data_IF_516952662855
#
_entry.id   IF_516952662855
#
_cell.length_a   1.000
_cell.length_b   1.000
_cell.length_c   1.000
_cell.angle_alpha   90.00
_cell.angle_beta   90.00
_cell.angle_gamma   90.00
#
_symmetry.space_group_name_H-M   'P 1'
#
loop_
_entity.id
_entity.type
_entity.pdbx_description
1 polymer ?
#
# COMPACT_ATOMS: atom_id res chain seq x y z
N UNK A 1 -40.95 -12.87 19.42
CA UNK A 1 -40.68 -11.95 18.47
C UNK A 1 -39.91 -10.90 18.93
N UNK A 2 -39.23 -10.08 19.71
CA UNK A 2 -38.52 -9.18 20.33
C UNK A 2 -37.30 -9.18 20.04
N UNK A 3 -36.45 -10.41 20.29
CA UNK A 3 -35.25 -10.07 20.07
C UNK A 3 -34.48 -10.83 18.34
N UNK A 4 -35.56 -11.16 18.00
CA UNK A 4 -35.09 -11.31 16.17
C UNK A 4 -35.04 -9.97 15.80
N UNK A 5 -36.28 -8.87 16.35
CA UNK A 5 -36.72 -7.40 15.79
C UNK A 5 -35.48 -7.16 16.08
N UNK A 6 -34.83 -6.80 17.20
CA UNK A 6 -33.84 -6.50 18.17
C UNK A 6 -32.50 -6.75 16.97
N UNK A 7 -31.98 -7.62 16.81
CA UNK A 7 -31.26 -8.49 15.96
C UNK A 7 -30.48 -8.03 14.55
N UNK A 8 -31.68 -7.83 13.78
CA UNK A 8 -32.10 -7.79 12.56
C UNK A 8 -32.19 -5.58 12.37
N UNK A 9 -32.12 -4.86 12.91
CA UNK A 9 -31.99 -3.57 13.42
C UNK A 9 -30.56 -3.03 13.52
N UNK A 10 -29.63 -3.83 13.68
CA UNK A 10 -28.53 -3.71 14.37
C UNK A 10 -27.41 -3.75 13.05
N UNK A 11 -27.65 -5.09 12.38
CA UNK A 11 -27.43 -4.83 10.94
C UNK A 11 -27.74 -4.25 10.18
N UNK A 12 -28.46 -3.40 9.71
CA UNK A 12 -28.81 -2.32 8.85
C UNK A 12 -27.83 -0.90 9.45
N UNK A 13 -27.33 -0.73 10.59
CA UNK A 13 -26.64 -0.08 10.77
C UNK A 13 -24.62 -0.43 10.84
N UNK A 14 -24.52 -1.38 10.02
CA UNK A 14 -23.10 -1.61 9.62
C UNK A 14 -22.67 -0.49 8.23
N UNK A 15 -22.47 0.61 8.70
CA UNK A 15 -21.62 1.62 7.44
C UNK A 15 -21.00 0.98 6.58
N UNK A 16 -21.23 1.23 5.34
CA UNK A 16 -20.30 0.99 4.48
C UNK A 16 -18.98 0.58 5.13
N UNK A 17 -17.95 0.12 4.72
CA UNK A 17 -16.47 0.21 5.45
C UNK A 17 -16.07 0.45 3.82
N UNK A 18 -15.96 1.49 3.32
CA UNK A 18 -14.99 1.83 2.04
C UNK A 18 -13.31 1.64 2.00
N UNK A 19 -13.47 0.28 1.90
CA UNK A 19 -11.74 -0.11 2.08
C UNK A 19 -11.12 0.95 0.60
N UNK A 20 -9.98 1.47 0.64
CA UNK A 20 -9.35 2.17 -0.26
C UNK A 20 -8.97 1.14 -1.15
N UNK A 21 -10.07 0.28 -1.64
CA UNK A 21 -9.99 0.30 -3.31
C UNK A 21 -8.87 1.14 -4.15
N UNK A 22 -9.35 0.39 -5.71
CA UNK A 22 -8.92 2.14 -6.63
C UNK A 22 -9.60 3.45 -6.79
N UNK A 23 -10.70 3.59 -6.13
CA UNK A 23 -10.81 4.44 -6.12
C UNK A 23 -10.57 5.44 -4.97
N UNK A 24 -10.16 4.65 -3.63
CA UNK A 24 -9.52 5.78 -2.36
C UNK A 24 -7.91 5.66 -2.89
N UNK A 25 -7.35 5.06 -3.39
CA UNK A 25 -5.91 5.02 -3.96
C UNK A 25 -5.98 6.58 -4.66
N UNK A 26 -7.16 6.66 -5.97
CA UNK A 26 -7.10 7.59 -7.00
C UNK A 26 -7.20 8.64 -6.19
N UNK A 27 -8.26 9.23 -5.23
CA UNK A 27 -8.79 9.91 -4.68
C UNK A 27 -7.04 10.79 -3.59
N UNK A 28 -6.43 9.78 -3.10
CA UNK A 28 -5.04 10.32 -2.68
C UNK A 28 -4.10 10.61 -3.69
N UNK A 29 -4.11 10.06 -4.90
CA UNK A 29 -3.29 10.32 -5.62
C UNK A 29 -3.64 11.62 -6.29
N UNK A 30 -4.83 11.77 -6.58
CA UNK A 30 -5.34 13.44 -7.24
C UNK A 30 -5.12 14.30 -5.89
N UNK A 31 -5.51 13.83 -4.93
CA UNK A 31 -4.90 15.05 -3.67
C UNK A 31 -3.57 15.15 -3.53
N UNK A 32 -2.70 14.85 -3.72
CA UNK A 32 -1.42 14.51 -3.92
C UNK A 32 -0.57 15.24 -4.81
N UNK A 33 -1.24 15.41 -5.90
CA UNK A 33 -1.15 15.79 -7.56
C UNK A 33 -1.42 17.08 -7.12
N UNK A 34 -2.53 17.35 -6.61
CA UNK A 34 -3.43 18.98 -6.58
C UNK A 34 -1.98 19.74 -5.23
N UNK A 35 -1.68 18.80 -4.51
CA UNK A 35 -0.49 19.67 -3.34
C UNK A 35 0.82 20.29 -4.15
N UNK A 36 1.28 19.62 -4.68
CA UNK A 36 2.37 19.49 -5.49
C UNK A 36 2.30 20.52 -7.05
N UNK A 37 0.80 20.73 -6.85
CA UNK A 37 1.02 22.20 -8.40
C UNK A 37 1.68 23.25 -8.24
N UNK A 38 2.49 23.60 -9.11
CA UNK A 38 3.62 24.69 -9.42
C UNK A 38 5.01 24.23 -8.69
N UNK A 39 5.03 23.21 -8.02
CA UNK A 39 6.39 23.27 -7.30
C UNK A 39 7.73 22.14 -8.14
N UNK A 40 8.51 22.27 -8.07
CA UNK A 40 9.78 21.14 -8.83
C UNK A 40 9.13 19.48 -8.42
N UNK A 41 8.71 19.37 -7.35
CA UNK A 41 8.18 18.01 -6.94
C UNK A 41 7.54 17.38 -8.02
N UNK A 42 6.18 17.73 -8.35
CA UNK A 42 5.12 18.25 -9.70
C UNK A 42 6.15 17.82 -11.18
N UNK A 43 6.61 18.72 -11.02
CA UNK A 43 7.77 18.68 -12.57
C UNK A 43 8.49 17.44 -12.25
N UNK A 44 8.95 16.50 -11.41
CA UNK A 44 9.80 15.26 -11.62
C UNK A 44 9.11 14.05 -11.30
N UNK A 45 7.79 14.07 -10.57
CA UNK A 45 6.95 13.19 -11.28
C UNK A 45 6.33 12.88 -12.27
N UNK A 46 6.03 14.15 -13.04
CA UNK A 46 5.79 14.46 -14.55
C UNK A 46 6.82 13.77 -15.25
N UNK A 47 8.17 13.69 -14.95
CA UNK A 47 9.02 13.09 -16.00
C UNK A 47 9.42 11.69 -16.04
N UNK A 48 9.18 11.17 -14.29
CA UNK A 48 9.18 9.62 -14.36
C UNK A 48 7.89 8.90 -14.89
N UNK A 49 6.44 9.60 -15.62
CA UNK A 49 5.85 9.13 -15.49
C UNK A 49 5.52 8.84 -16.94
N UNK A 50 4.67 8.73 -17.80
CA UNK A 50 4.07 8.02 -19.10
C UNK A 50 3.17 8.95 -19.28
N UNK A 51 3.52 9.27 -20.94
CA UNK A 51 2.53 10.57 -21.11
C UNK A 51 1.45 10.45 -20.91
N UNK A 52 -0.01 11.42 -20.19
CA UNK A 52 -1.05 11.20 -20.23
C UNK A 52 -1.12 10.19 -18.11
N UNK A 53 -0.29 9.70 -18.03
CA UNK A 53 -0.07 9.49 -16.60
C UNK A 53 -0.04 10.38 -15.52
N UNK A 54 -0.91 10.15 -14.39
CA UNK A 54 -0.97 11.33 -13.18
C UNK A 54 -1.01 10.39 -11.58
N UNK A 55 -0.43 10.88 -10.62
CA UNK A 55 -0.57 9.81 -9.47
C UNK A 55 -2.10 9.40 -9.07
N UNK A 56 -3.28 9.58 -9.55
CA UNK A 56 -3.91 8.67 -9.38
C UNK A 56 -4.00 7.22 -10.35
N UNK A 57 -3.44 7.62 -11.48
CA UNK A 57 -3.40 6.53 -11.80
C UNK A 57 -2.26 5.23 -11.79
N UNK A 58 -0.99 6.42 -11.59
CA UNK A 58 0.11 5.91 -10.68
C UNK A 58 0.04 5.25 -9.54
N UNK A 59 -1.11 5.38 -8.65
CA UNK A 59 -1.52 4.91 -7.66
C UNK A 59 -2.22 3.63 -7.15
N UNK A 60 -2.56 3.29 -8.75
CA UNK A 60 -3.30 2.11 -8.55
C UNK A 60 -2.41 0.97 -9.12
N UNK A 61 -1.23 1.17 -9.75
CA UNK A 61 -0.54 0.53 -10.52
C UNK A 61 -0.04 -0.88 -9.17
N UNK A 62 0.32 -0.53 -8.32
CA UNK A 62 0.52 -1.97 -7.34
C UNK A 62 -0.23 -3.27 -7.53
N UNK A 63 -1.01 -2.88 -6.98
CA UNK A 63 -2.74 -3.45 -6.68
C UNK A 63 -2.64 -4.30 -8.18
N UNK A 64 -2.38 -3.68 -9.40
CA UNK A 64 -2.86 -3.92 -10.89
C UNK A 64 -1.72 -5.24 -11.16
N UNK A 65 -0.17 -5.29 -10.39
CA UNK A 65 0.46 -6.41 -10.51
C UNK A 65 0.54 -7.63 -9.77
N UNK A 66 -0.92 -7.88 -8.73
CA UNK A 66 -1.34 -8.48 -8.13
C UNK A 66 -2.17 -9.42 -9.11
N UNK A 67 -2.42 -9.36 -10.30
CA UNK A 67 -3.55 -9.84 -11.35
C UNK A 67 -2.97 -10.54 -11.96
N UNK A 68 -3.94 -11.95 -12.53
CA UNK A 68 -2.97 -12.94 -13.04
C UNK A 68 -2.30 -12.90 -14.17
N UNK A 69 -1.57 -13.50 -14.67
CA UNK A 69 -0.17 -13.23 -15.71
C UNK A 69 -0.78 -12.54 -16.59
N UNK A 70 -2.17 -12.94 -17.22
CA UNK A 70 -2.31 -12.53 -18.68
C UNK A 70 -3.07 -10.97 -18.22
N UNK A 71 -3.47 -10.81 -17.73
CA UNK A 71 -3.78 -8.65 -17.69
C UNK A 71 -2.07 -7.78 -17.50
N UNK A 72 -1.23 -8.39 -16.88
CA UNK A 72 -0.11 -7.84 -16.49
C UNK A 72 0.42 -7.05 -17.95
N UNK A 73 1.11 -6.30 -17.56
CA UNK A 73 1.96 -5.57 -18.52
C UNK A 73 3.39 -6.09 -18.74
N UNK A 74 4.28 -5.65 -19.40
CA UNK A 74 5.54 -6.24 -19.67
C UNK A 74 6.08 -5.63 -18.46
N UNK A 75 6.35 -4.37 -18.05
CA UNK A 75 6.48 -3.73 -17.12
C UNK A 75 6.31 -4.63 -15.95
N UNK A 76 4.85 -4.70 -15.34
CA UNK A 76 4.51 -5.75 -14.07
C UNK A 76 5.04 -7.04 -14.43
N UNK A 77 5.44 -7.72 -15.23
CA UNK A 77 5.90 -9.18 -15.33
C UNK A 77 7.26 -8.77 -14.62
N UNK A 78 7.77 -8.08 -15.01
CA UNK A 78 9.54 -7.55 -15.01
C UNK A 78 9.64 -7.27 -13.46
N UNK A 79 8.74 -6.63 -12.68
CA UNK A 79 8.43 -6.12 -11.41
C UNK A 79 8.10 -7.40 -10.54
N UNK A 80 7.37 -8.43 -11.00
CA UNK A 80 6.87 -9.66 -10.33
C UNK A 80 7.51 -10.56 -10.33
N UNK A 81 8.07 -10.51 -11.67
CA UNK A 81 9.76 -11.74 -11.88
C UNK A 81 10.77 -11.02 -10.63
N UNK A 82 11.03 -10.15 -10.07
CA UNK A 82 11.68 -9.80 -9.64
C UNK A 82 11.72 -9.85 -8.13
N UNK A 83 10.03 -9.74 -7.83
CA UNK A 83 9.30 -9.10 -6.76
C UNK A 83 8.54 -10.34 -6.68
N UNK A 84 8.88 -12.02 -6.35
CA UNK A 84 7.68 -12.46 -6.12
C UNK A 84 6.51 -12.40 -4.96
N UNK A 85 7.08 -11.79 -4.01
CA UNK A 85 6.51 -12.02 -2.64
C UNK A 85 5.90 -10.42 -2.30
N UNK A 86 6.15 -9.36 -3.76
CA UNK A 86 4.92 -7.96 -3.62
C UNK A 86 4.12 -8.15 -2.94
N UNK A 87 3.13 -9.05 -2.84
CA UNK A 87 1.70 -8.62 -1.91
C UNK A 87 1.86 -8.79 -0.93
N UNK A 88 3.68 -9.15 0.12
CA UNK A 88 4.03 -8.61 1.40
C UNK A 88 3.84 -7.13 1.31
N UNK A 89 4.14 -6.01 0.01
CA UNK A 89 4.53 -4.83 0.51
C UNK A 89 3.49 -4.03 1.01
N UNK A 90 2.40 -4.65 0.75
CA UNK A 90 0.88 -3.68 1.23
C UNK A 90 0.82 -3.54 2.50
N UNK A 91 1.36 -3.99 3.76
CA UNK A 91 1.00 -3.87 4.83
C UNK A 91 1.68 -4.30 5.82
N UNK A 92 1.46 -4.24 7.12
CA UNK A 92 2.28 -5.01 8.38
C UNK A 92 1.02 -5.35 9.27
N UNK A 93 1.32 -6.62 9.82
CA UNK A 93 0.25 -7.33 10.67
C UNK A 93 0.06 -6.99 11.90
N UNK A 94 0.54 -5.88 12.39
CA UNK A 94 0.73 -5.06 13.95
C UNK A 94 -0.31 -5.91 14.95
N UNK A 95 -0.47 -6.45 16.14
CA UNK A 95 -1.23 -6.84 17.04
C UNK A 95 -1.73 -5.45 17.33
N UNK A 96 -3.33 -5.90 17.12
CA UNK A 96 -4.10 -4.50 17.94
C UNK A 96 -3.63 -3.70 19.06
N UNK A 97 -3.49 -4.56 19.83
CA UNK A 97 -3.12 -4.55 21.35
C UNK A 97 -1.99 -3.52 21.29
N UNK A 98 -0.99 -3.31 20.01
CA UNK A 98 0.33 -2.54 20.14
C UNK A 98 -0.40 -1.14 19.35
N UNK A 99 0.56 -0.18 20.16
CA UNK A 99 -0.20 1.27 20.10
C UNK A 99 1.04 1.99 18.67
N UNK A 100 2.01 1.35 18.32
CA UNK A 100 3.09 1.74 17.67
C UNK A 100 3.36 0.61 16.73
N UNK A 101 3.86 0.61 15.90
CA UNK A 101 4.85 0.33 15.08
C UNK A 101 6.31 0.28 15.31
N UNK A 102 6.64 -0.48 15.23
CA UNK A 102 8.10 -0.99 15.56
C UNK A 102 9.15 -1.97 15.03
N UNK A 103 10.13 -2.04 14.65
CA UNK A 103 10.91 -2.74 13.53
C UNK A 103 10.98 -4.39 14.99
N UNK A 104 11.25 -5.71 14.28
CA UNK A 104 11.26 -6.41 15.57
C UNK A 104 9.95 -7.32 15.86
N UNK A 105 8.78 -6.44 16.14
CA UNK A 105 7.47 -6.54 16.66
C UNK A 105 7.13 -7.97 15.75
N UNK A 106 5.97 -8.57 16.59
CA UNK A 106 5.44 -9.96 15.34
C UNK A 106 4.24 -9.01 14.62
N UNK A 107 4.08 -9.62 12.95
CA UNK A 107 4.00 -8.87 12.00
C UNK A 107 5.31 -7.81 11.45
N UNK A 108 5.96 -7.82 11.97
CA UNK A 108 6.86 -7.14 10.40
C UNK A 108 7.80 -7.78 10.21
N UNK A 109 8.49 -7.79 9.15
CA UNK A 109 9.38 -8.19 8.24
C UNK A 109 9.73 -7.05 7.42
N UNK A 110 11.28 -7.61 7.47
CA UNK A 110 11.85 -6.89 5.71
C UNK A 110 11.44 -6.07 4.69
N UNK A 111 10.28 -6.68 4.60
CA UNK A 111 9.31 -6.19 2.98
C UNK A 111 8.29 -6.16 3.16
N UNK A 112 7.63 -5.49 4.67
CA UNK A 112 6.40 -4.60 4.80
C UNK A 112 6.43 -3.34 4.41
N UNK A 113 5.14 -2.89 4.70
CA UNK A 113 4.81 -1.38 3.88
C UNK A 113 5.87 -0.39 4.84
N UNK A 114 6.35 -0.29 5.61
CA UNK A 114 7.12 0.87 6.09
C UNK A 114 8.69 0.97 5.54
N UNK A 115 9.38 -0.82 5.40
CA UNK A 115 10.58 -1.01 4.53
C UNK A 115 10.57 -0.86 3.30
N UNK A 116 9.23 -1.36 2.72
CA UNK A 116 9.15 -0.72 1.36
C UNK A 116 9.11 0.85 0.70
N UNK A 117 8.41 1.27 1.68
CA UNK A 117 8.41 2.71 1.33
C UNK A 117 10.05 3.16 1.76
N UNK A 118 10.54 3.17 2.91
CA UNK A 118 11.86 3.76 2.79
C UNK A 118 12.93 3.38 1.31
N UNK A 119 12.92 2.11 0.89
CA UNK A 119 13.59 1.58 -0.24
C UNK A 119 12.69 2.46 -1.39
N UNK A 120 11.83 2.66 -1.61
CA UNK A 120 11.20 3.64 -2.78
C UNK A 120 11.30 4.94 -2.56
N UNK A 121 11.68 5.68 -1.31
CA UNK A 121 12.03 7.21 -0.74
C UNK A 121 13.78 7.33 -0.97
N UNK A 122 14.87 5.87 -0.88
CA UNK A 122 16.18 6.20 -1.24
C UNK A 122 16.01 6.31 -2.73
N UNK A 123 15.44 5.15 -3.46
CA UNK A 123 15.44 5.12 -4.90
C UNK A 123 15.18 6.59 -5.67
N UNK A 124 14.02 7.02 -5.23
CA UNK A 124 13.62 8.14 -5.84
C UNK A 124 14.82 9.05 -5.66
N UNK A 125 15.30 9.66 -4.37
CA UNK A 125 16.40 10.43 -3.90
C UNK A 125 17.66 10.11 -4.47
N UNK A 126 18.24 8.89 -4.88
CA UNK A 126 19.58 8.68 -5.56
C UNK A 126 19.88 9.74 -6.29
N UNK A 127 20.79 9.82 -6.50
CA UNK A 127 21.67 10.38 -8.03
C UNK A 127 21.99 10.17 -8.77
N UNK A 128 22.97 8.59 -8.46
CA UNK A 128 23.24 7.74 -9.47
C UNK A 128 23.06 6.19 -9.11
N UNK A 129 23.57 5.36 -9.63
CA UNK A 129 22.89 3.65 -9.52
C UNK A 129 23.57 3.19 -7.94
N UNK A 130 23.83 4.22 -7.27
CA UNK A 130 24.69 3.49 -5.80
C UNK A 130 23.56 3.50 -4.69
N UNK A 131 22.29 4.11 -5.11
CA UNK A 131 21.14 3.32 -3.92
C UNK A 131 21.26 1.74 -3.64
N UNK A 132 20.64 1.73 -2.43
CA UNK A 132 20.56 0.51 -2.36
C UNK A 132 19.44 0.17 -2.96
N UNK A 133 19.11 -1.17 -3.89
CA UNK A 133 17.79 -1.04 -4.54
C UNK A 133 17.84 -2.85 -4.84
N UNK A 134 17.27 -3.47 -3.68
CA UNK A 134 17.28 -4.93 -3.63
C UNK A 134 15.82 -4.96 -4.27
N UNK A 135 15.04 -4.47 -4.47
CA UNK A 135 13.84 -4.18 -5.48
C UNK A 135 13.65 -4.27 -7.12
N UNK A 136 15.25 -4.09 -7.26
CA UNK A 136 15.45 -3.76 -8.41
C UNK A 136 14.81 -3.41 -9.66
N UNK A 137 14.05 -2.41 -9.02
CA UNK A 137 13.09 -1.31 -9.57
C UNK A 137 13.50 0.48 -9.30
N UNK A 138 13.31 1.03 -10.86
CA UNK A 138 13.81 1.84 -11.58
C UNK A 138 12.65 2.87 -10.45
N UNK A 139 13.33 4.38 -10.93
CA UNK A 139 12.65 5.36 -9.94
C UNK A 139 10.95 5.59 -10.72
N UNK A 140 10.54 5.39 -11.56
CA UNK A 140 9.17 5.50 -12.08
C UNK A 140 8.11 4.10 -10.96
N UNK A 141 8.32 2.80 -11.20
CA UNK A 141 8.41 2.00 -10.11
C UNK A 141 7.84 2.71 -8.58
N UNK A 142 9.25 2.93 -8.18
CA UNK A 142 9.15 3.45 -7.19
C UNK A 142 8.35 4.52 -6.59
N UNK A 143 8.53 5.53 -7.65
CA UNK A 143 6.79 6.10 -7.22
C UNK A 143 6.18 5.72 -7.23
N UNK A 144 5.72 4.76 -8.06
CA UNK A 144 4.22 4.24 -8.88
C UNK A 144 3.88 3.58 -6.81
N UNK A 145 4.87 2.90 -6.49
CA UNK A 145 4.81 1.91 -5.33
C UNK A 145 4.57 3.04 -4.29
N UNK A 146 5.79 4.24 -3.88
CA UNK A 146 5.11 5.27 -2.84
C UNK A 146 3.83 5.95 -2.99
N UNK A 147 3.74 6.12 -4.53
CA UNK A 147 2.00 6.73 -4.33
C UNK A 147 1.21 5.78 -3.90
N UNK A 148 1.03 4.31 -4.09
CA UNK A 148 -0.05 3.49 -3.45
C UNK A 148 0.15 2.87 -2.08
N UNK A 149 1.50 3.23 -1.45
CA UNK A 149 1.73 2.38 -0.06
C UNK A 149 1.67 3.66 0.69
N UNK A 150 1.26 4.99 0.70
CA UNK A 150 1.47 5.91 1.54
C UNK A 150 -0.31 5.85 1.48
N UNK A 151 -1.39 5.48 0.66
CA UNK A 151 -2.65 5.04 0.91
C UNK A 151 -2.24 3.82 2.02
N UNK A 152 -2.01 3.17 1.52
CA UNK A 152 -2.09 1.70 2.38
C UNK A 152 -1.87 1.65 3.43
N UNK A 153 -0.21 2.71 3.74
CA UNK A 153 -0.45 2.78 5.58
C UNK A 153 -1.21 3.20 6.05
N UNK A 154 -2.08 4.52 5.37
CA UNK A 154 -3.28 4.94 6.00
C UNK A 154 -4.77 4.48 6.29
N UNK A 155 -4.46 3.29 5.70
CA UNK A 155 -5.96 2.19 5.41
C UNK A 155 -5.61 1.54 6.93
N UNK A 156 -6.33 1.79 8.39
CA UNK A 156 -6.16 1.09 9.72
C UNK A 156 -5.98 -0.30 9.49
N UNK A 157 -6.58 -1.24 8.45
CA UNK A 157 -6.71 -2.52 8.37
C UNK A 157 -5.35 -3.07 7.59
N UNK A 158 -4.72 -2.16 7.12
CA UNK A 158 -3.46 -2.53 6.63
C UNK A 158 -2.24 -2.78 7.43
N UNK A 159 -2.42 -1.95 8.62
CA UNK A 159 -1.34 -2.06 9.37
C UNK A 159 -1.79 -2.42 11.01
N UNK A 160 -3.00 -3.38 10.67
CA UNK A 160 -3.23 -4.15 12.09
C UNK A 160 -3.77 -5.16 11.69
N UNK A 161 -3.82 -6.06 12.71
CA UNK A 161 -3.81 -7.75 12.70
C UNK A 161 -4.67 -7.95 14.47
N UNK A 162 -5.21 -9.06 13.69
CA UNK A 162 -5.63 -10.05 15.11
C UNK A 162 -5.22 -10.91 15.08
N UNK A 163 -4.39 -11.77 16.78
CA UNK A 163 -3.72 -12.57 16.60
C UNK A 163 -4.47 -13.75 17.47
N UNK A 164 -5.05 -15.04 17.65
CA UNK A 164 -5.58 -15.93 18.39
C UNK A 164 -5.07 -16.90 18.92
N UNK A 165 -4.94 -17.36 20.10
CA UNK A 165 -4.39 -18.31 21.18
C UNK A 165 -5.63 -19.28 20.18
N UNK A 166 -4.66 -20.90 20.56
CA UNK A 166 -5.66 -22.31 20.67
C UNK A 166 -6.92 -22.05 21.78
N UNK A 167 -7.10 -21.11 22.10
CA UNK A 167 -8.43 -21.69 23.10
C UNK A 167 -9.44 -20.12 22.51
N UNK A 168 -8.91 -19.67 21.17
CA UNK A 168 -9.57 -18.30 20.18
C UNK A 168 -9.55 -17.30 20.88
N UNK A 169 -8.84 -17.48 21.90
CA UNK A 169 -8.45 -15.67 22.54
C UNK A 169 -7.96 -14.79 21.97
N UNK A 170 -8.42 -13.52 21.83
CA UNK A 170 -7.16 -12.13 21.06
C UNK A 170 -6.05 -12.25 21.98
N UNK A 171 -4.64 -12.59 21.31
CA UNK A 171 -3.59 -12.41 22.39
C UNK A 171 -2.48 -11.00 21.59
N UNK A 172 -1.83 -10.52 22.05
CA UNK A 172 -0.54 -10.18 21.64
C UNK A 172 0.66 -10.97 21.96
N UNK A 173 1.34 -12.04 20.38
CA UNK A 173 1.87 -13.07 20.82
C UNK A 173 3.39 -12.64 20.57
#
# INVERSE_FOLDING_TARGET
MSKFLLLSLFIALIGKASGYGNAGHQAIGTVAEHYLAGTRALKEVRALLKEGENLDRASTWPDRAKLPDKYLTAEMKDFVANNPDHHTFHYCDIPFQQKAYREGLTGTHKKDIVHILEICIQVLQAKDDKAENPLKINKRVALMLLAHLVGDLHQPLHVGCSYVDDKNQFVDP
#
